data_IF_177426707297
#
_entry.id   IF_177426707297
#
_cell.length_a   1.000
_cell.length_b   1.000
_cell.length_c   1.000
_cell.angle_alpha   90.00
_cell.angle_beta   90.00
_cell.angle_gamma   90.00
#
_symmetry.space_group_name_H-M   'P 1'
#
loop_
_entity.id
_entity.type
_entity.pdbx_description
1 polymer ?
#
# COMPACT_ATOMS: atom_id res chain seq x y z
N UNK A 1 28.11 -4.66 2.25
CA UNK A 1 27.88 -5.32 1.15
C UNK A 1 29.56 -6.77 1.06
N UNK A 2 30.79 -6.66 0.87
CA UNK A 2 31.71 -7.19 0.62
C UNK A 2 31.55 -8.03 2.39
N UNK A 3 31.66 -7.06 3.08
CA UNK A 3 31.27 -8.40 4.68
C UNK A 3 30.47 -9.38 4.46
N UNK A 4 29.19 -9.27 4.01
CA UNK A 4 27.98 -9.74 3.80
C UNK A 4 28.08 -11.56 2.57
N UNK A 5 29.30 -11.20 2.14
CA UNK A 5 29.77 -12.31 1.07
C UNK A 5 31.16 -12.91 1.73
N UNK A 6 31.76 -12.10 3.08
CA UNK A 6 32.60 -13.13 3.59
C UNK A 6 32.23 -14.17 4.03
N UNK A 7 32.29 -15.58 4.46
CA UNK A 7 32.19 -16.79 5.23
C UNK A 7 32.56 -16.52 6.51
N UNK A 8 33.73 -15.62 6.68
CA UNK A 8 33.72 -15.55 8.25
C UNK A 8 33.18 -14.45 9.25
N UNK A 9 32.27 -13.57 8.61
CA UNK A 9 31.60 -12.76 8.95
C UNK A 9 30.25 -13.41 9.36
N UNK A 10 29.66 -13.09 10.79
CA UNK A 10 28.80 -13.65 10.67
C UNK A 10 27.00 -12.52 10.45
N UNK A 11 27.28 -11.71 9.60
CA UNK A 11 26.19 -10.84 8.88
C UNK A 11 25.65 -11.73 8.02
N UNK A 12 24.60 -11.96 8.17
CA UNK A 12 23.20 -12.71 7.15
C UNK A 12 23.02 -12.35 6.05
N UNK A 13 23.35 -13.24 4.61
CA UNK A 13 23.04 -12.75 3.72
C UNK A 13 21.50 -12.46 3.34
N UNK A 14 21.69 -11.22 3.33
CA UNK A 14 20.25 -10.70 2.59
C UNK A 14 19.63 -11.22 1.27
N UNK A 15 18.27 -11.00 1.05
CA UNK A 15 18.02 -11.09 -0.34
C UNK A 15 18.51 -10.16 -1.50
N UNK A 16 18.59 -9.33 -1.32
CA UNK A 16 19.37 -8.33 -2.27
C UNK A 16 20.64 -8.77 -2.81
N UNK A 17 21.54 -9.39 -1.71
CA UNK A 17 22.84 -9.65 -1.81
C UNK A 17 23.06 -11.20 -2.82
N UNK A 18 22.01 -12.09 -2.34
CA UNK A 18 21.93 -13.06 -3.38
C UNK A 18 21.47 -12.70 -4.37
N UNK A 19 20.41 -11.98 -4.95
CA UNK A 19 20.46 -11.79 -6.27
C UNK A 19 20.97 -10.64 -6.84
N UNK A 20 22.01 -9.83 -6.18
CA UNK A 20 23.11 -9.31 -6.89
C UNK A 20 24.30 -10.15 -7.44
N UNK A 21 24.48 -11.20 -6.64
CA UNK A 21 25.69 -12.36 -7.46
C UNK A 21 25.26 -13.14 -7.97
N UNK A 22 23.79 -13.34 -7.90
CA UNK A 22 23.16 -14.36 -9.45
C UNK A 22 23.19 -13.50 -10.64
N UNK A 23 22.81 -12.09 -10.40
CA UNK A 23 22.38 -11.13 -11.75
C UNK A 23 23.87 -11.25 -12.18
N UNK A 24 25.25 -11.03 -11.39
CA UNK A 24 26.63 -10.84 -11.80
C UNK A 24 26.99 -12.07 -12.61
N UNK A 25 26.31 -12.98 -12.27
CA UNK A 25 26.88 -14.82 -12.87
C UNK A 25 26.63 -14.88 -14.46
N UNK A 26 25.82 -14.29 -14.60
CA UNK A 26 24.77 -13.51 -15.92
C UNK A 26 24.31 -14.80 -16.25
N UNK A 27 23.39 -15.29 -15.39
CA UNK A 27 22.45 -16.26 -15.49
C UNK A 27 21.39 -16.52 -17.11
N UNK A 28 21.49 -17.97 -17.36
CA UNK A 28 20.89 -18.18 -18.79
C UNK A 28 19.53 -19.07 -18.08
N UNK A 29 18.11 -18.27 -17.97
CA UNK A 29 17.32 -19.12 -17.35
C UNK A 29 16.90 -20.48 -18.13
N UNK A 30 16.78 -22.16 -17.83
CA UNK A 30 16.89 -23.00 -18.82
C UNK A 30 15.09 -22.97 -18.77
N UNK A 31 14.58 -21.94 -19.90
CA UNK A 31 13.16 -22.19 -19.99
C UNK A 31 13.02 -22.04 -21.62
N UNK A 32 11.64 -22.57 -22.26
CA UNK A 32 11.74 -21.93 -24.16
C UNK A 32 10.87 -20.69 -24.01
N UNK A 33 10.63 -20.12 -23.19
CA UNK A 33 10.11 -19.04 -22.72
C UNK A 33 9.56 -17.97 -21.36
N UNK A 34 9.88 -17.01 -21.18
CA UNK A 34 9.81 -16.55 -19.45
C UNK A 34 8.27 -15.91 -19.43
N UNK A 35 7.58 -16.20 -18.50
CA UNK A 35 6.40 -15.05 -18.46
C UNK A 35 6.99 -14.25 -17.16
N UNK A 36 7.07 -12.94 -17.18
CA UNK A 36 7.56 -11.97 -16.17
C UNK A 36 6.36 -11.07 -15.28
N UNK A 37 5.45 -11.74 -14.65
CA UNK A 37 4.19 -10.74 -14.01
C UNK A 37 4.85 -10.09 -13.28
N UNK A 38 3.90 -9.23 -12.90
CA UNK A 38 4.34 -7.53 -11.57
C UNK A 38 5.45 -6.86 -12.24
N UNK A 39 5.62 -6.65 -13.83
CA UNK A 39 6.48 -6.05 -14.69
C UNK A 39 6.32 -4.99 -13.89
N UNK A 40 5.71 -3.98 -13.99
CA UNK A 40 6.35 -2.98 -13.35
C UNK A 40 6.37 -2.05 -12.12
N UNK A 41 6.91 -3.43 -10.91
CA UNK A 41 7.61 -3.72 -9.69
C UNK A 41 8.84 -4.11 -9.86
N UNK A 42 9.47 -4.35 -11.57
CA UNK A 42 10.52 -5.01 -11.45
C UNK A 42 11.73 -4.29 -10.81
N UNK A 43 12.89 -4.88 -10.14
CA UNK A 43 13.72 -3.73 -9.94
C UNK A 43 15.24 -3.93 -11.25
N UNK A 44 15.78 -3.20 -11.18
CA UNK A 44 16.92 -3.02 -12.32
C UNK A 44 17.67 -4.38 -12.23
N UNK A 45 17.88 -4.77 -11.04
CA UNK A 45 18.64 -6.28 -11.38
C UNK A 45 17.94 -7.29 -12.37
N UNK A 46 16.66 -7.51 -11.71
CA UNK A 46 15.53 -8.31 -12.69
C UNK A 46 15.50 -7.77 -14.10
N UNK A 47 15.35 -6.66 -14.38
CA UNK A 47 15.38 -6.26 -15.61
C UNK A 47 16.83 -6.72 -16.68
N UNK A 48 17.73 -6.24 -15.71
CA UNK A 48 19.24 -6.67 -16.30
C UNK A 48 19.15 -8.00 -16.61
N UNK A 49 19.01 -9.25 -15.61
CA UNK A 49 18.80 -10.42 -15.97
C UNK A 49 18.07 -11.13 -17.18
N UNK A 50 16.75 -10.26 -16.71
CA UNK A 50 16.04 -10.53 -17.60
C UNK A 50 16.18 -10.09 -19.34
N UNK A 51 16.48 -8.76 -19.57
CA UNK A 51 17.09 -8.61 -20.60
C UNK A 51 17.67 -9.07 -21.70
N UNK A 52 19.21 -10.04 -20.79
CA UNK A 52 20.09 -10.67 -21.23
C UNK A 52 19.66 -11.97 -21.74
N UNK A 53 18.59 -12.64 -21.64
CA UNK A 53 18.36 -13.73 -21.92
C UNK A 53 18.02 -13.82 -23.26
N UNK A 54 18.51 -15.36 -24.06
CA UNK A 54 18.01 -15.33 -25.87
C UNK A 54 17.08 -16.40 -25.82
N UNK A 55 16.09 -15.91 -25.04
CA UNK A 55 14.98 -16.54 -24.66
C UNK A 55 13.40 -15.39 -25.17
N UNK A 56 12.32 -15.42 -25.64
CA UNK A 56 11.40 -14.36 -25.60
C UNK A 56 10.91 -14.35 -24.54
N UNK A 57 10.72 -12.85 -23.73
CA UNK A 57 10.34 -12.96 -22.53
C UNK A 57 9.36 -12.21 -22.61
N UNK A 58 8.33 -12.04 -22.18
CA UNK A 58 6.52 -12.02 -21.95
C UNK A 58 6.57 -10.82 -21.14
N UNK A 59 6.37 -9.66 -20.97
CA UNK A 59 6.07 -8.95 -19.30
C UNK A 59 4.76 -8.74 -19.41
N UNK A 60 4.06 -9.20 -18.25
CA UNK A 60 2.95 -8.84 -17.78
C UNK A 60 2.37 -8.13 -16.52
N UNK A 61 1.97 -6.86 -16.53
CA UNK A 61 1.78 -5.62 -15.60
C UNK A 61 0.46 -4.61 -15.66
N UNK A 62 0.51 -4.15 -15.12
CA UNK A 62 0.10 -2.85 -14.52
C UNK A 62 0.30 -1.32 -14.50
N UNK A 63 0.93 -0.70 -15.75
CA UNK A 63 1.95 0.49 -15.18
C UNK A 63 1.31 0.89 -14.47
N UNK A 64 -0.19 1.49 -13.81
CA UNK A 64 -0.83 1.69 -12.37
C UNK A 64 -1.02 1.27 -11.29
N UNK A 65 -0.56 0.21 -11.10
CA UNK A 65 -0.07 -0.64 -9.88
C UNK A 65 1.35 -0.67 -9.36
N UNK A 66 2.29 0.47 -10.16
CA UNK A 66 3.30 0.81 -9.58
C UNK A 66 3.27 1.42 -8.08
N UNK A 67 3.02 0.56 -7.25
CA UNK A 67 3.08 1.35 -5.76
C UNK A 67 4.53 1.22 -4.85
N UNK A 68 5.38 0.79 -5.41
CA UNK A 68 6.86 0.44 -5.27
C UNK A 68 7.79 1.48 -5.36
N UNK A 69 7.55 2.12 -5.73
CA UNK A 69 8.72 3.57 -6.78
C UNK A 69 9.64 3.91 -5.88
N UNK A 70 9.09 3.88 -4.75
CA UNK A 70 10.26 4.04 -3.28
C UNK A 70 11.17 2.86 -3.12
N UNK A 71 11.10 1.90 -3.40
CA UNK A 71 11.97 0.92 -3.37
C UNK A 71 12.80 0.56 -4.71
N UNK A 72 12.88 1.47 -5.69
CA UNK A 72 13.38 1.56 -6.91
C UNK A 72 12.89 0.76 -7.30
N UNK A 73 11.99 0.65 -7.88
CA UNK A 73 11.24 -0.21 -8.96
C UNK A 73 11.08 0.41 -9.92
N UNK A 74 11.39 -0.21 -11.19
CA UNK A 74 11.56 0.50 -12.54
C UNK A 74 10.44 -0.15 -13.34
N UNK A 75 9.34 0.83 -13.77
CA UNK A 75 8.53 0.73 -14.36
C UNK A 75 8.24 -0.34 -15.87
N UNK A 76 8.85 -1.34 -16.19
CA UNK A 76 9.36 -2.05 -17.17
C UNK A 76 8.46 -2.26 -18.48
N UNK A 77 7.02 -1.54 -17.97
CA UNK A 77 5.66 -1.57 -18.70
C UNK A 77 6.04 -0.09 -19.96
N UNK A 78 6.43 0.84 -18.94
CA UNK A 78 6.55 1.86 -19.66
C UNK A 78 7.84 2.32 -20.37
N UNK A 79 9.22 1.42 -19.57
CA UNK A 79 10.36 1.51 -20.35
C UNK A 79 10.68 0.78 -21.55
N UNK A 80 10.62 -0.28 -21.71
CA UNK A 80 10.59 -1.62 -22.26
C UNK A 80 9.98 -0.89 -23.86
N UNK A 81 10.57 -0.65 -24.96
CA UNK A 81 10.49 -0.16 -26.20
C UNK A 81 9.71 -1.89 -26.85
N UNK A 82 8.48 -2.20 -26.12
CA UNK A 82 8.25 -3.90 -26.93
C UNK A 82 6.84 -3.12 -27.68
N UNK A 83 6.07 -4.34 -28.75
CA UNK A 83 5.26 -4.49 -28.79
C UNK A 83 4.18 -4.91 -27.83
N UNK A 84 3.32 -3.82 -27.26
CA UNK A 84 2.00 -4.33 -26.30
C UNK A 84 0.53 -4.47 -26.57
N UNK A 85 0.21 -5.42 -26.03
CA UNK A 85 -0.86 -5.68 -26.03
C UNK A 85 -2.18 -5.07 -24.70
N UNK A 86 -3.06 -4.70 -24.57
CA UNK A 86 -3.68 -4.41 -23.76
C UNK A 86 -4.81 -5.11 -23.30
N UNK A 87 -4.87 -5.60 -22.14
CA UNK A 87 -6.00 -6.03 -21.29
C UNK A 87 -6.77 -5.36 -20.68
N UNK A 88 -7.72 -4.76 -21.34
CA UNK A 88 -8.69 -4.11 -20.96
C UNK A 88 -10.43 -3.75 -20.46
N UNK A 89 -10.46 -5.96 -20.03
CA UNK A 89 -11.79 -6.06 -19.67
C UNK A 89 -11.31 -6.40 -17.81
N UNK A 90 -11.79 -5.79 -16.85
CA UNK A 90 -12.04 -6.80 -15.64
C UNK A 90 -12.23 -8.09 -15.54
N UNK A 91 -11.76 -9.02 -14.84
CA UNK A 91 -12.45 -10.31 -14.63
C UNK A 91 -12.79 -9.87 -13.19
N UNK A 92 -12.42 -9.12 -12.33
CA UNK A 92 -12.87 -8.94 -10.48
C UNK A 92 -14.42 -8.55 -10.31
N UNK A 93 -14.54 -7.28 -11.83
CA UNK A 93 -15.57 -6.49 -10.93
C UNK A 93 -16.47 -6.19 -12.13
N UNK A 94 -17.67 -6.08 -11.74
CA UNK A 94 -18.58 -4.60 -12.44
C UNK A 94 -18.16 -3.55 -13.23
N UNK A 95 -18.83 -2.78 -14.06
CA UNK A 95 -19.08 -1.45 -14.71
C UNK A 95 -18.70 -0.66 -13.52
N UNK A 96 -19.63 -0.49 -12.04
CA UNK A 96 -19.83 0.78 -11.11
C UNK A 96 -18.59 0.73 -10.63
N UNK A 97 -17.58 -0.20 -10.25
CA UNK A 97 -16.32 0.33 -10.15
C UNK A 97 -15.11 0.34 -10.97
N UNK A 98 -15.58 -0.37 -12.08
CA UNK A 98 -14.18 0.39 -13.59
C UNK A 98 -15.12 1.84 -13.57
N UNK A 99 -16.03 2.63 -13.34
CA UNK A 99 -16.06 3.99 -13.53
C UNK A 99 -15.55 4.75 -12.74
N UNK A 100 -15.20 4.35 -11.13
CA UNK A 100 -14.25 4.73 -10.31
C UNK A 100 -12.77 4.42 -10.51
N UNK A 101 -12.50 3.35 -10.96
CA UNK A 101 -10.92 3.16 -11.37
C UNK A 101 -10.35 4.02 -12.28
N UNK A 102 -11.57 4.07 -13.81
CA UNK A 102 -11.30 4.65 -14.77
C UNK A 102 -11.72 6.62 -14.45
N UNK A 103 -12.06 6.97 -13.53
CA UNK A 103 -11.96 8.42 -12.98
C UNK A 103 -10.34 8.72 -12.50
N UNK A 104 -10.02 7.72 -11.49
CA UNK A 104 -8.33 7.92 -10.89
C UNK A 104 -7.20 7.69 -12.42
N UNK A 105 -7.43 6.74 -13.77
CA UNK A 105 -6.70 6.51 -14.44
C UNK A 105 -6.65 7.78 -15.72
N UNK A 106 -7.50 8.41 -15.66
CA UNK A 106 -8.05 9.52 -16.21
C UNK A 106 -6.97 10.56 -15.46
N UNK A 107 -7.04 10.90 -14.50
CA UNK A 107 -6.46 11.38 -13.66
C UNK A 107 -5.25 11.33 -13.83
N UNK A 108 -4.19 10.41 -14.39
CA UNK A 108 -3.02 9.91 -14.30
C UNK A 108 -2.74 9.59 -15.67
N UNK A 109 -3.45 10.60 -16.73
CA UNK A 109 -3.33 10.43 -18.09
C UNK A 109 -3.57 9.37 -19.32
N UNK A 110 -4.57 8.32 -18.07
CA UNK A 110 -4.46 6.97 -19.19
C UNK A 110 -5.78 6.95 -20.18
N UNK A 111 -5.92 6.87 -21.24
CA UNK A 111 -6.54 7.56 -22.19
C UNK A 111 -7.29 6.16 -22.39
N UNK A 112 -7.17 4.60 -21.98
CA UNK A 112 -7.70 3.66 -22.34
C UNK A 112 -7.99 3.36 -21.53
N UNK A 113 -9.80 3.12 -21.38
CA UNK A 113 -10.59 2.95 -20.16
C UNK A 113 -10.99 1.23 -20.29
N UNK A 114 -10.68 1.20 -18.57
CA UNK A 114 -11.13 -0.78 -18.03
C UNK A 114 -12.00 -0.15 -18.31
N UNK A 115 -12.82 -2.09 -18.57
CA UNK A 115 -14.49 -2.43 -19.35
C UNK A 115 -14.26 -3.12 -17.55
N UNK A 116 -15.47 -2.94 -16.86
CA UNK A 116 -16.25 -4.17 -16.00
C UNK A 116 -16.66 -5.31 -16.68
N UNK A 117 -16.64 -6.24 -15.87
CA UNK A 117 -17.02 -7.65 -16.46
C UNK A 117 -18.56 -7.88 -16.67
N UNK A 118 -18.92 -7.58 -17.89
CA UNK A 118 -20.64 -7.55 -17.91
C UNK A 118 -21.67 -8.73 -17.15
N UNK A 119 -20.89 -10.04 -16.76
CA UNK A 119 -21.49 -10.79 -15.75
C UNK A 119 -21.24 -10.74 -14.97
N UNK A 120 -20.42 -9.77 -13.65
CA UNK A 120 -20.34 -9.90 -12.31
C UNK A 120 -20.87 -8.06 -12.36
N UNK A 121 -22.18 -8.72 -11.06
CA UNK A 121 -22.64 -7.28 -10.60
C UNK A 121 -22.04 -6.76 -9.48
N UNK A 122 -22.02 -5.49 -9.26
CA UNK A 122 -21.18 -4.09 -8.64
C UNK A 122 -21.68 -3.21 -8.22
N UNK A 123 -21.08 -2.73 -6.72
CA UNK A 123 -22.04 -1.45 -6.72
C UNK A 123 -20.82 -0.58 -6.25
N UNK A 124 -21.37 0.69 -6.30
CA UNK A 124 -20.05 1.73 -5.47
C UNK A 124 -21.32 2.84 -4.48
N UNK A 125 -20.59 2.82 -2.94
CA UNK A 125 -21.51 3.67 -2.19
C UNK A 125 -20.77 4.87 -1.83
N UNK A 126 -21.98 6.15 -1.58
CA UNK A 126 -21.08 7.06 -1.73
C UNK A 126 -21.83 7.74 -0.29
N UNK A 127 -22.57 7.24 0.41
CA UNK A 127 -23.19 6.96 1.82
C UNK A 127 -22.49 6.22 3.23
N UNK A 128 -22.83 6.99 4.20
CA UNK A 128 -22.36 5.81 5.26
C UNK A 128 -23.37 4.88 4.82
N UNK A 129 -23.04 3.34 4.76
CA UNK A 129 -24.05 2.64 4.46
C UNK A 129 -23.29 1.36 5.56
N UNK A 130 -24.46 1.04 6.99
CA UNK A 130 -23.90 0.23 7.92
C UNK A 130 -24.00 -1.50 7.22
N UNK A 131 -23.53 -1.81 5.69
CA UNK A 131 -23.29 -2.76 4.94
C UNK A 131 -21.88 -3.47 5.86
N UNK A 132 -22.48 -4.90 5.83
CA UNK A 132 -20.92 -5.87 6.11
C UNK A 132 -20.30 -5.25 5.37
N UNK A 133 -18.92 -5.43 5.99
CA UNK A 133 -17.44 -5.36 4.85
C UNK A 133 -17.21 -6.78 4.90
N UNK A 134 -16.30 -7.10 4.40
CA UNK A 134 -15.31 -7.75 3.97
C UNK A 134 -13.94 -7.21 4.46
N UNK A 135 -13.48 -6.15 3.96
CA UNK A 135 -12.41 -5.43 4.23
C UNK A 135 -12.91 -3.49 4.32
N UNK A 136 -11.77 -3.25 5.22
CA UNK A 136 -11.22 -1.85 5.73
C UNK A 136 -9.97 -1.66 4.64
N UNK A 137 -9.33 -0.46 3.72
CA UNK A 137 -8.73 -0.51 3.32
C UNK A 137 -7.91 1.16 4.00
N UNK A 138 -6.62 1.10 4.45
CA UNK A 138 -6.33 2.02 4.79
C UNK A 138 -4.90 2.28 4.08
N UNK A 139 -4.32 3.79 4.16
CA UNK A 139 -3.31 4.13 3.54
C UNK A 139 -2.27 3.90 4.66
N UNK A 140 -1.98 4.17 5.62
CA UNK A 140 -1.21 3.81 7.09
C UNK A 140 -1.55 2.71 7.91
N UNK A 141 -0.07 2.32 8.59
CA UNK A 141 -0.45 1.28 9.63
C UNK A 141 -0.83 2.22 11.00
N UNK A 142 -0.75 3.08 10.90
CA UNK A 142 -1.65 4.41 12.29
C UNK A 142 -2.75 4.09 12.01
N UNK A 143 -3.52 4.32 11.15
CA UNK A 143 -5.10 4.81 10.53
C UNK A 143 -5.72 2.82 10.66
N UNK A 144 -4.97 2.10 10.06
CA UNK A 144 -5.10 0.64 10.19
C UNK A 144 -5.43 0.25 11.64
N UNK A 145 -4.28 0.44 13.00
CA UNK A 145 -4.25 0.55 14.00
C UNK A 145 -5.97 1.20 14.91
N UNK A 146 -5.92 2.18 14.13
CA UNK A 146 -7.27 3.17 14.70
C UNK A 146 -8.04 2.38 14.44
N UNK A 147 -8.10 1.83 12.95
CA UNK A 147 -9.43 1.00 12.91
C UNK A 147 -9.77 -0.21 13.46
N UNK A 148 -8.82 -0.59 13.53
CA UNK A 148 -8.34 -1.87 15.15
C UNK A 148 -9.18 -1.96 15.87
N UNK A 149 -9.18 -0.56 16.90
CA UNK A 149 -9.09 -0.74 17.77
C UNK A 149 -10.75 -0.13 17.81
N UNK A 150 -11.14 0.81 16.77
CA UNK A 150 -12.45 0.98 16.76
C UNK A 150 -13.42 -0.34 16.34
N UNK A 151 -13.19 -1.54 15.54
CA UNK A 151 -13.63 -2.65 15.58
C UNK A 151 -13.67 -3.71 16.94
N UNK A 152 -12.37 -3.43 17.59
CA UNK A 152 -12.63 -3.95 18.91
C UNK A 152 -13.73 -3.57 20.20
N UNK A 153 -13.83 -2.14 19.93
CA UNK A 153 -14.38 -1.45 20.51
C UNK A 153 -15.66 -1.88 20.43
N UNK A 154 -16.34 -2.13 19.40
CA UNK A 154 -17.86 -2.45 18.83
C UNK A 154 -17.85 -3.87 19.17
N UNK A 155 -17.13 -4.60 19.66
CA UNK A 155 -17.36 -6.38 19.76
C UNK A 155 -17.03 -7.02 18.91
N UNK A 156 -16.21 -6.09 17.56
CA UNK A 156 -16.22 -7.35 16.28
C UNK A 156 -14.35 -8.29 15.92
N UNK A 157 -14.40 -9.39 15.65
CA UNK A 157 -13.60 -9.77 15.98
C UNK A 157 -12.82 -9.32 14.25
N UNK A 158 -11.73 -9.15 14.30
CA UNK A 158 -10.84 -8.23 13.63
C UNK A 158 -9.58 -9.03 13.32
N UNK A 159 -9.14 -9.20 11.55
CA UNK A 159 -7.77 -9.69 11.34
C UNK A 159 -7.11 -8.64 10.82
N UNK A 160 -5.77 -8.29 10.33
CA UNK A 160 -4.94 -7.06 10.78
C UNK A 160 -3.83 -7.62 9.89
N UNK A 161 -3.73 -7.28 8.46
CA UNK A 161 -2.95 -7.18 7.07
C UNK A 161 -2.07 -6.13 7.38
N UNK A 162 -1.41 -6.10 8.34
CA UNK A 162 -0.19 -4.71 9.10
C UNK A 162 0.86 -4.97 8.95
N UNK A 163 1.69 -3.78 9.31
CA UNK A 163 2.78 -4.81 9.61
C UNK A 163 2.73 -4.85 11.62
N UNK A 164 2.51 -5.38 12.24
CA UNK A 164 2.01 -5.75 13.83
C UNK A 164 3.42 -5.74 14.32
N UNK A 165 4.59 -6.46 13.97
CA UNK A 165 5.73 -6.48 14.74
C UNK A 165 6.55 -5.42 14.63
N UNK A 166 6.21 -4.49 13.53
CA UNK A 166 6.12 -2.99 13.54
C UNK A 166 6.42 -1.83 14.69
N UNK A 167 4.53 -1.80 14.81
CA UNK A 167 3.80 -1.70 15.42
C UNK A 167 3.92 -2.31 17.47
N UNK A 168 4.34 -3.32 17.52
CA UNK A 168 4.51 -3.71 18.86
C UNK A 168 6.15 -3.32 19.09
N UNK A 169 6.87 -3.29 17.84
CA UNK A 169 8.25 -2.79 18.58
C UNK A 169 8.16 -1.43 18.91
N UNK A 170 7.12 -0.23 18.11
CA UNK A 170 7.33 1.32 18.78
C UNK A 170 6.67 1.28 19.90
N UNK A 171 5.63 0.66 20.26
CA UNK A 171 5.12 0.52 21.69
C UNK A 171 6.11 0.48 22.64
N UNK A 172 6.77 -0.64 22.17
CA UNK A 172 7.55 -0.73 23.57
C UNK A 172 8.82 0.30 22.84
N UNK A 173 9.66 0.94 22.41
CA UNK A 173 9.94 1.68 22.39
C UNK A 173 9.83 3.29 22.76
N UNK A 174 8.52 3.01 22.62
CA UNK A 174 7.61 4.53 23.27
C UNK A 174 7.29 4.41 24.93
N UNK A 175 7.35 2.97 25.13
CA UNK A 175 7.52 2.63 26.97
C UNK A 175 8.92 2.66 27.48
N UNK A 176 9.72 2.86 26.45
CA UNK A 176 11.07 2.54 26.75
C UNK A 176 11.67 4.43 27.08
N UNK A 177 11.16 5.30 25.92
CA UNK A 177 11.43 6.85 26.11
C UNK A 177 10.61 7.38 27.46
N UNK A 178 9.03 6.96 27.44
CA UNK A 178 8.08 7.25 28.84
C UNK A 178 9.36 6.96 30.26
N UNK A 179 9.85 6.03 30.21
CA UNK A 179 10.46 5.56 31.51
C UNK A 179 11.98 6.08 30.94
N UNK A 180 12.34 6.98 30.19
CA UNK A 180 14.06 7.21 30.54
C UNK A 180 15.28 6.17 30.06
N UNK A 181 14.42 5.12 29.06
CA UNK A 181 15.48 4.32 28.23
C UNK A 181 15.70 4.38 27.03
N UNK A 182 16.30 4.24 26.07
CA UNK A 182 16.70 3.69 24.89
C UNK A 182 15.70 3.75 24.46
N UNK A 183 15.23 3.82 23.20
CA UNK A 183 14.45 3.19 22.00
C UNK A 183 15.39 2.33 20.93
N UNK A 184 15.17 1.00 21.37
CA UNK A 184 16.34 0.10 20.42
C UNK A 184 15.42 -0.72 19.83
N UNK A 185 15.62 -1.02 18.61
CA UNK A 185 14.82 -1.61 17.59
C UNK A 185 13.74 -0.65 16.70
N UNK A 186 13.69 0.53 17.32
CA UNK A 186 12.98 1.61 16.02
C UNK A 186 14.20 2.44 15.61
N UNK A 187 14.97 2.44 14.26
CA UNK A 187 15.77 3.63 13.94
C UNK A 187 15.05 5.23 13.87
N UNK A 188 13.86 4.99 13.84
CA UNK A 188 13.47 6.29 14.06
C UNK A 188 12.76 6.81 14.76
N UNK A 189 13.14 6.19 15.93
CA UNK A 189 12.99 6.83 17.48
C UNK A 189 14.27 6.67 18.35
N UNK A 190 15.72 6.32 18.01
CA UNK A 190 16.94 5.44 18.11
C UNK A 190 17.90 7.00 18.62
N UNK A 191 17.72 8.22 18.11
CA UNK A 191 18.04 9.48 18.35
C UNK A 191 17.37 10.46 19.82
N UNK A 192 16.16 9.73 20.39
CA UNK A 192 15.74 10.40 21.42
C UNK A 192 15.37 9.85 22.48
N UNK A 193 15.60 10.92 23.14
CA UNK A 193 16.32 10.48 24.84
C UNK A 193 14.99 10.32 25.99
N UNK A 194 14.04 11.28 25.67
CA UNK A 194 12.35 10.75 26.47
C UNK A 194 11.36 11.12 25.25
N UNK A 195 10.14 10.72 25.77
CA UNK A 195 9.08 10.75 24.68
C UNK A 195 8.31 12.26 24.59
N UNK A 196 8.76 13.04 25.27
CA UNK A 196 8.68 14.61 24.99
C UNK A 196 9.47 14.79 23.51
N UNK A 197 10.45 14.57 23.16
CA UNK A 197 11.42 15.03 22.24
C UNK A 197 10.48 14.11 21.32
N UNK A 198 9.78 13.26 21.17
CA UNK A 198 9.57 12.92 19.97
C UNK A 198 8.22 13.40 19.64
N UNK A 199 7.24 13.92 20.88
CA UNK A 199 5.94 14.29 20.74
C UNK A 199 6.30 15.69 19.73
N UNK A 200 7.66 17.08 20.53
CA UNK A 200 8.16 17.70 19.27
C UNK A 200 8.57 17.80 18.34
N UNK A 201 9.18 16.61 17.82
CA UNK A 201 9.20 16.41 16.49
C UNK A 201 8.17 15.85 15.82
N UNK A 202 7.61 15.16 16.07
CA UNK A 202 6.39 15.06 15.41
C UNK A 202 5.11 16.11 15.04
N UNK A 203 5.37 17.04 15.32
CA UNK A 203 4.96 18.35 15.31
C UNK A 203 5.35 19.49 14.09
N UNK A 204 7.04 18.61 13.89
CA UNK A 204 7.84 19.69 12.87
C UNK A 204 6.98 18.76 11.25
N UNK A 205 7.71 19.21 10.21
CA UNK A 205 7.63 18.91 8.82
C UNK A 205 8.26 17.76 8.83
N UNK A 206 9.38 17.48 8.97
CA UNK A 206 10.14 16.42 8.98
C UNK A 206 9.66 15.37 9.88
N UNK A 207 8.93 15.58 11.10
CA UNK A 207 8.77 14.37 12.03
C UNK A 207 6.91 14.26 11.61
N UNK A 208 6.22 14.53 10.55
CA UNK A 208 5.17 13.99 10.11
C UNK A 208 4.33 13.00 9.99
N UNK A 209 5.43 12.70 9.37
CA UNK A 209 5.50 10.92 9.73
C UNK A 209 5.09 10.17 10.96
N UNK A 210 5.55 10.78 11.75
CA UNK A 210 5.52 9.93 13.28
C UNK A 210 3.78 10.41 13.70
N UNK A 211 3.40 11.49 13.51
CA UNK A 211 2.47 11.99 14.11
C UNK A 211 1.39 11.44 14.38
N UNK A 212 0.45 10.57 13.64
CA UNK A 212 -0.04 9.44 13.73
C UNK A 212 -0.40 8.43 14.70
N UNK A 213 1.39 8.00 14.62
CA UNK A 213 1.73 6.86 15.78
C UNK A 213 1.92 7.04 17.15
N UNK A 214 2.55 8.62 17.11
CA UNK A 214 2.48 9.61 18.30
C UNK A 214 1.24 9.83 19.19
N UNK A 215 0.04 10.25 18.36
CA UNK A 215 -0.97 10.18 18.86
C UNK A 215 -1.59 9.11 19.37
N UNK A 216 -1.42 8.34 18.45
CA UNK A 216 -2.17 6.55 19.24
C UNK A 216 -1.77 6.12 20.17
N UNK A 217 -0.13 6.16 20.11
CA UNK A 217 0.35 6.33 21.95
C UNK A 217 -0.02 6.80 23.10
N UNK A 218 -0.65 8.36 22.60
CA UNK A 218 -0.80 9.36 24.05
C UNK A 218 -2.15 9.16 23.78
N UNK A 219 -3.23 8.99 23.14
CA UNK A 219 -4.48 8.71 23.38
C UNK A 219 -5.28 7.96 23.98
N UNK A 220 -4.11 6.16 23.72
CA UNK A 220 -4.17 5.36 24.00
C UNK A 220 -3.72 4.30 24.95
N UNK A 221 -2.42 4.70 24.93
CA UNK A 221 -1.41 4.06 25.52
C UNK A 221 -1.15 2.34 24.91
N UNK A 222 0.49 2.33 25.12
CA UNK A 222 1.06 1.27 24.62
C UNK A 222 0.36 0.41 25.04
N UNK A 223 0.37 -0.07 26.12
CA UNK A 223 -0.33 -1.28 26.51
C UNK A 223 -1.74 -1.29 25.85
N UNK A 224 -2.97 -0.45 25.97
CA UNK A 224 -3.68 -1.03 24.79
C UNK A 224 -3.58 -1.27 23.41
N UNK A 225 -3.03 -0.30 22.84
CA UNK A 225 -2.54 -1.02 21.72
C UNK A 225 -1.66 -2.39 21.06
N UNK A 226 -0.99 -2.69 22.37
CA UNK A 226 -0.02 -3.71 22.20
C UNK A 226 -1.40 -4.90 22.64
N UNK A 227 -2.23 -4.97 23.35
CA UNK A 227 -3.50 -6.02 23.90
C UNK A 227 -4.44 -5.47 22.71
N UNK A 228 -4.49 -4.57 22.04
CA UNK A 228 -5.00 -4.67 20.48
C UNK A 228 -4.43 -5.54 19.33
N UNK A 229 -3.35 -5.47 19.57
CA UNK A 229 -2.55 -6.78 18.44
C UNK A 229 -2.81 -7.83 18.74
N UNK A 230 -2.24 -7.85 20.21
CA UNK A 230 -2.69 -9.59 20.58
C UNK A 230 -4.10 -10.41 20.76
N UNK A 231 -5.02 -9.43 20.50
CA UNK A 231 -6.52 -9.85 20.37
C UNK A 231 -7.03 -10.00 19.12
N UNK A 232 -6.17 -10.13 17.99
CA UNK A 232 -6.07 -10.11 16.19
C UNK A 232 -6.65 -11.63 15.96
N UNK A 233 -7.60 -11.51 15.52
CA UNK A 233 -8.30 -13.06 14.66
C UNK A 233 -7.66 -13.55 13.45
N UNK A 234 -7.25 -14.60 13.48
CA UNK A 234 -7.14 -15.16 11.92
C UNK A 234 -8.34 -14.92 11.06
N UNK A 235 -7.70 -14.24 9.77
CA UNK A 235 -8.55 -13.99 8.98
C UNK A 235 -9.63 -15.34 8.43
N UNK A 236 -9.85 -16.52 8.46
CA UNK A 236 -10.85 -17.16 8.61
C UNK A 236 -12.12 -17.13 9.36
N UNK A 237 -11.38 -16.30 10.81
CA UNK A 237 -12.72 -16.10 12.05
C UNK A 237 -12.93 -14.65 11.76
N UNK A 238 -12.41 -13.73 11.18
CA UNK A 238 -12.86 -12.46 11.54
C UNK A 238 -14.23 -12.15 10.55
N UNK A 239 -14.32 -11.29 11.25
CA UNK A 239 -15.62 -10.44 10.95
C UNK A 239 -16.15 -9.60 9.49
N UNK A 240 -14.34 -9.22 9.83
CA UNK A 240 -13.91 -8.68 8.74
C UNK A 240 -12.22 -8.08 8.38
N UNK A 241 -11.21 -7.88 7.67
CA UNK A 241 -10.03 -7.89 7.25
C UNK A 241 -9.74 -5.73 7.42
N UNK A 242 -8.16 -5.36 8.20
CA UNK A 242 -8.07 -4.59 8.19
C UNK A 242 -6.82 -4.49 7.51
N UNK A 243 -6.56 -3.66 6.19
CA UNK A 243 -5.26 -3.87 5.26
C UNK A 243 -4.54 -2.17 5.29
N UNK A 244 -3.15 -2.42 4.68
CA UNK A 244 -3.32 -1.28 3.94
C UNK A 244 -3.23 -1.07 2.59
N UNK A 245 -3.55 -0.69 1.77
CA UNK A 245 -3.69 -0.46 0.35
C UNK A 245 -2.57 -1.39 -0.20
N UNK A 246 -1.21 -0.71 0.46
CA UNK A 246 -0.27 -1.75 -0.09
C UNK A 246 -0.29 -3.07 0.31
N UNK A 247 -0.34 -3.51 1.08
CA UNK A 247 -0.64 -4.87 1.88
C UNK A 247 -1.24 -5.45 0.85
N UNK A 248 -2.77 -4.26 0.43
CA UNK A 248 -3.93 -5.10 -0.03
C UNK A 248 -3.41 -5.59 -1.76
N UNK A 249 -2.47 -5.08 -2.64
CA UNK A 249 -1.94 -5.88 -3.76
C UNK A 249 -1.95 -6.57 -3.76
N UNK A 250 -2.41 -7.49 -4.74
CA UNK A 250 -2.80 -8.97 -4.94
C UNK A 250 -3.47 -9.41 -4.33
N UNK A 251 -4.61 -8.73 -3.16
CA UNK A 251 -5.35 -9.58 -2.71
C UNK A 251 -6.79 -9.25 -3.21
N UNK A 252 -8.10 -9.35 -3.13
CA UNK A 252 -9.56 -9.13 -3.67
C UNK A 252 -10.49 -9.47 -2.26
N UNK A 253 -11.46 -8.92 -1.90
CA UNK A 253 -12.56 -8.90 -0.63
C UNK A 253 -14.14 -8.56 -2.04
N UNK A 254 -15.15 -9.59 -1.33
CA UNK A 254 -16.15 -8.92 -2.37
C UNK A 254 -16.71 -7.43 -1.87
N UNK A 255 -16.16 -6.80 -0.48
CA UNK A 255 -16.93 -5.89 0.21
C UNK A 255 -15.93 -5.22 0.64
N UNK A 256 -15.46 -3.57 -0.05
CA UNK A 256 -14.25 -3.05 0.42
C UNK A 256 -14.52 -1.68 1.00
N UNK A 257 -14.49 -1.06 2.06
CA UNK A 257 -14.18 0.58 2.51
C UNK A 257 -13.18 0.99 2.28
N UNK A 258 -12.90 2.03 1.71
CA UNK A 258 -12.06 2.58 1.78
C UNK A 258 -12.17 3.79 2.96
N UNK A 259 -10.87 3.86 3.62
CA UNK A 259 -10.43 4.32 4.84
C UNK A 259 -9.83 6.13 4.64
N UNK A 260 -10.30 6.88 5.83
CA UNK A 260 -10.13 8.56 5.48
C UNK A 260 -8.49 9.02 5.30
N UNK A 261 -7.63 8.27 5.17
CA UNK A 261 -6.53 8.54 5.78
C UNK A 261 -5.40 8.64 4.11
N UNK A 262 -5.99 8.80 3.25
CA UNK A 262 -5.41 8.82 1.76
C UNK A 262 -4.99 10.34 1.76
N UNK A 263 -4.03 10.80 1.09
CA UNK A 263 -3.75 11.86 1.13
C UNK A 263 -3.79 12.67 -0.23
N UNK A 264 -4.43 13.70 -0.24
CA UNK A 264 -5.06 14.57 -0.80
C UNK A 264 -5.95 15.95 -0.73
N UNK A 265 -5.73 17.05 -1.09
CA UNK A 265 -6.29 18.12 -0.59
C UNK A 265 -7.95 18.40 -2.56
N UNK A 266 -8.75 19.27 -1.32
CA UNK A 266 -9.77 19.26 -2.71
C UNK A 266 -10.46 20.59 -2.72
N UNK A 267 -10.17 21.49 -3.46
CA UNK A 267 -10.62 22.80 -3.42
C UNK A 267 -11.73 23.10 -4.23
N UNK A 268 -12.51 24.51 -4.43
CA UNK A 268 -13.24 24.23 -5.46
C UNK A 268 -13.17 24.51 -6.72
N UNK A 269 -11.65 24.56 -7.11
CA UNK A 269 -11.23 24.83 -8.54
C UNK A 269 -10.43 23.60 -8.58
N UNK A 270 -9.76 22.85 -7.75
CA UNK A 270 -8.21 21.83 -8.01
C UNK A 270 -8.48 20.51 -6.97
N UNK A 271 -8.12 19.91 -7.73
CA UNK A 271 -7.67 18.53 -7.03
C UNK A 271 -6.13 18.34 -6.48
N UNK A 272 -5.73 18.57 -5.39
CA UNK A 272 -4.15 18.51 -4.98
C UNK A 272 -3.74 17.14 -4.69
N UNK A 273 -3.41 15.54 -5.73
CA UNK A 273 -2.85 15.10 -5.11
C UNK A 273 -1.89 14.38 -5.99
N UNK A 274 -0.60 13.97 -5.37
CA UNK A 274 0.51 12.85 -6.04
C UNK A 274 -0.21 11.75 -7.22
N UNK A 275 0.79 11.20 -7.72
CA UNK A 275 0.65 10.46 -9.13
C UNK A 275 0.96 8.94 -8.21
N UNK A 276 1.93 9.07 -7.56
CA UNK A 276 1.75 7.92 -6.66
C UNK A 276 0.46 7.63 -5.34
N UNK A 277 -0.05 8.47 -5.03
CA UNK A 277 -1.67 8.46 -3.92
C UNK A 277 -2.62 7.73 -4.43
N UNK A 278 -2.66 8.52 -6.39
CA UNK A 278 -3.53 7.77 -7.24
C UNK A 278 -3.49 6.66 -7.67
N UNK A 279 -2.25 6.21 -7.71
CA UNK A 279 -2.05 4.74 -8.16
C UNK A 279 -2.21 4.02 -7.23
N UNK A 280 -2.05 4.57 -5.81
CA UNK A 280 -1.92 3.73 -4.45
C UNK A 280 -3.40 3.16 -4.29
N UNK A 281 -4.50 4.54 -4.38
CA UNK A 281 -6.15 4.91 -5.21
C UNK A 281 -6.41 3.70 -5.93
N UNK A 282 -6.27 4.17 -7.13
CA UNK A 282 -6.60 2.76 -7.75
C UNK A 282 -6.48 1.41 -7.49
N UNK A 283 -5.18 1.11 -7.16
CA UNK A 283 -4.72 -0.29 -6.39
C UNK A 283 -6.02 -0.75 -5.08
N UNK A 284 -6.43 0.62 -4.31
CA UNK A 284 -6.95 -0.21 -2.96
C UNK A 284 -8.84 -0.01 -3.79
N UNK A 285 -9.25 1.10 -4.74
CA UNK A 285 -10.22 0.76 -5.58
C UNK A 285 -10.67 -0.42 -6.20
N UNK A 286 -9.88 -0.97 -7.06
CA UNK A 286 -9.61 -2.22 -7.47
C UNK A 286 -9.42 -3.71 -6.86
N UNK A 287 -9.54 -3.44 -5.56
CA UNK A 287 -9.54 -4.75 -4.65
C UNK A 287 -11.07 -5.37 -4.32
N UNK A 288 -11.93 -4.37 -4.52
CA UNK A 288 -13.71 -4.92 -4.30
C UNK A 288 -13.54 -5.70 -5.51
N UNK A 289 -15.04 -6.76 -5.23
CA UNK A 289 -15.24 -7.40 -6.19
C UNK A 289 -16.94 -6.79 -6.52
N UNK A 290 -17.53 -6.57 -5.84
CA UNK A 290 -18.92 -6.89 -5.67
C UNK A 290 -19.52 -5.30 -4.64
N UNK A 291 -18.72 -4.72 -3.90
CA UNK A 291 -19.08 -3.54 -3.34
C UNK A 291 -18.01 -2.65 -2.53
N UNK A 292 -17.84 -1.87 -3.31
CA UNK A 292 -16.84 -0.40 -3.27
C UNK A 292 -17.43 0.98 -2.68
N UNK A 293 -17.23 0.72 -1.09
CA UNK A 293 -17.62 2.21 -0.31
C UNK A 293 -16.83 2.99 -0.25
N UNK A 294 -16.52 4.23 -1.46
CA UNK A 294 -16.05 5.72 -1.62
C UNK A 294 -16.34 6.90 -0.83
N UNK A 295 -16.72 6.32 0.45
CA UNK A 295 -17.62 7.24 1.40
C UNK A 295 -16.49 8.00 1.40
N UNK A 296 -15.91 7.64 2.40
CA UNK A 296 -14.65 8.98 2.51
C UNK A 296 -13.41 9.33 1.10
N UNK A 297 -13.52 8.92 0.69
CA UNK A 297 -13.17 9.78 -0.95
C UNK A 297 -13.97 10.41 -1.66
N UNK A 298 -15.34 10.94 -1.63
CA UNK A 298 -16.27 11.51 -2.69
C UNK A 298 -15.72 12.67 -2.83
N UNK A 299 -15.20 13.05 -2.43
CA UNK A 299 -14.85 14.52 -2.00
C UNK A 299 -13.83 14.49 -3.89
N UNK A 300 -13.05 13.57 -3.39
CA UNK A 300 -12.01 13.52 -4.15
C UNK A 300 -12.07 13.07 -5.44
N UNK A 301 -13.41 12.00 -5.46
CA UNK A 301 -13.89 11.24 -6.94
C UNK A 301 -14.92 12.44 -7.69
N UNK A 302 -15.74 12.39 -7.26
CA UNK A 302 -16.64 13.82 -7.75
C UNK A 302 -15.89 15.40 -7.76
N UNK A 303 -14.74 15.51 -7.49
CA UNK A 303 -13.68 16.92 -7.88
C UNK A 303 -13.40 16.60 -9.10
N UNK A 304 -12.91 15.06 -9.82
CA UNK A 304 -12.26 14.37 -10.49
C UNK A 304 -13.37 14.15 -11.63
N UNK A 305 -14.25 13.73 -11.13
CA UNK A 305 -15.71 13.76 -12.31
C UNK A 305 -15.65 15.07 -12.87
N UNK A 306 -15.85 15.92 -12.10
CA UNK A 306 -16.54 17.21 -12.44
C UNK A 306 -15.62 17.90 -13.29
N UNK A 307 -14.15 17.36 -13.20
CA UNK A 307 -13.45 17.95 -14.37
C UNK A 307 -12.04 18.92 -13.48
N UNK A 308 -12.63 19.21 -11.89
CA UNK A 308 -11.65 20.45 -11.68
C UNK A 308 -10.22 19.88 -11.76
N UNK A 309 -9.02 21.06 -12.42
CA UNK A 309 -7.80 21.02 -12.40
C UNK A 309 -7.07 19.87 -11.24
N UNK A 310 -6.85 18.99 -12.36
CA UNK A 310 -5.20 18.10 -11.19
C UNK A 310 -4.41 18.78 -10.76
N UNK A 311 -3.69 19.28 -9.61
CA UNK A 311 -2.43 19.47 -9.60
C UNK A 311 -1.62 18.45 -8.88
N UNK A 312 -0.40 17.98 -9.23
CA UNK A 312 0.35 17.00 -8.82
C UNK A 312 1.12 17.85 -7.89
N UNK A 313 1.60 17.13 -6.86
CA UNK A 313 2.27 17.52 -5.75
C UNK A 313 2.32 16.71 -4.65
N UNK A 314 3.10 16.76 -3.77
CA UNK A 314 2.93 16.30 -2.46
C UNK A 314 2.34 16.58 -1.46
N UNK A 315 1.40 16.58 -0.96
CA UNK A 315 0.29 16.99 0.00
C UNK A 315 0.77 16.99 1.16
#
# INVERSE_FOLDING_TARGET
>A
WLQSIDARHPAGIGHDIYLKLWALSKPSIPADFILFDEAQDADPLMMGILTQQPRQVIYVGDAHQQIYEWRGAVNAMKKLPLPQTLLTQSFRFGEPIAEIANTLLKALQEDVPLKGNPNKQSSTEKGMVHSKKDAILCRTNAAAMSQLLTGLKLGHRVALQADTDRMLKFCQAAENLKNGKSAYGVPELAYFYNWGDVQEYSETNEGSDLKTLVKLVDDHGTNVLTQAVNSLTRIENADYVISTAHKAKGLEWGKVQLDDDFYYDVTTNAVKISPEELRLLYVACTRAQSNLDIHNIKDLVSGLQTGKKVIFGNT
#
